data_IF_374366422355
#
_entry.id   IF_374366422355
#
_cell.length_a   1.000
_cell.length_b   1.000
_cell.length_c   1.000
_cell.angle_alpha   90.00
_cell.angle_beta   90.00
_cell.angle_gamma   90.00
#
_symmetry.space_group_name_H-M   'P 1'
#
loop_
_entity.id
_entity.type
_entity.pdbx_description
1 polymer ?
#
# COMPACT_ATOMS: atom_id res chain seq x y z
N UNK A 1 -12.75 12.84 12.95
CA UNK A 1 -12.62 10.89 13.46
C UNK A 1 -11.26 10.90 12.37
N UNK A 2 -11.45 10.77 10.87
CA UNK A 2 -10.40 10.56 9.70
C UNK A 2 -9.36 11.84 9.93
N UNK A 3 -9.65 13.31 9.63
CA UNK A 3 -8.76 13.78 10.36
C UNK A 3 -7.58 13.84 11.41
N UNK A 4 -8.49 13.65 12.65
CA UNK A 4 -7.35 13.67 13.85
C UNK A 4 -6.50 12.34 13.92
N UNK A 5 -7.18 10.86 13.15
CA UNK A 5 -6.84 10.06 12.67
C UNK A 5 -4.76 10.45 12.13
N UNK A 6 -5.55 10.54 10.82
CA UNK A 6 -4.18 10.88 9.76
C UNK A 6 -3.31 12.26 10.66
N UNK A 7 -3.93 13.51 11.57
CA UNK A 7 -3.21 14.10 12.13
C UNK A 7 -2.15 13.16 13.48
N UNK A 8 -3.16 12.26 14.26
CA UNK A 8 -2.03 11.76 15.14
C UNK A 8 -1.40 10.21 14.70
N UNK A 9 -0.92 10.12 13.78
CA UNK A 9 -0.68 8.96 12.71
C UNK A 9 1.01 9.29 12.30
N UNK A 10 1.55 8.55 12.57
CA UNK A 10 3.37 8.19 12.59
C UNK A 10 3.36 8.89 10.94
N UNK A 11 4.34 9.47 10.70
CA UNK A 11 4.70 9.64 9.16
C UNK A 11 5.44 8.89 7.99
N UNK A 12 6.05 7.79 9.03
CA UNK A 12 6.19 6.42 8.43
C UNK A 12 5.00 5.79 7.94
N UNK A 13 3.74 5.78 8.89
CA UNK A 13 2.96 4.92 8.38
C UNK A 13 2.27 5.75 7.42
N UNK A 14 2.23 6.78 7.32
CA UNK A 14 1.40 7.34 6.49
C UNK A 14 1.75 7.26 4.59
N UNK A 15 3.40 7.43 5.15
CA UNK A 15 3.97 7.20 3.73
C UNK A 15 3.95 5.84 3.32
N UNK A 16 4.06 4.68 4.10
CA UNK A 16 3.82 3.25 3.81
C UNK A 16 2.15 3.60 2.81
N UNK A 17 1.24 3.85 3.56
CA UNK A 17 0.04 3.59 3.12
C UNK A 17 -0.51 4.36 1.89
N UNK A 18 0.10 5.63 1.48
CA UNK A 18 -0.28 6.06 0.33
C UNK A 18 0.57 5.25 -0.53
N UNK A 19 2.47 4.96 -0.43
CA UNK A 19 2.84 4.52 -1.30
C UNK A 19 2.24 2.57 -1.82
N UNK A 20 1.99 2.14 -0.55
CA UNK A 20 1.32 1.44 -1.57
C UNK A 20 -0.35 1.06 -1.84
N UNK A 21 -1.13 2.38 -1.43
CA UNK A 21 -2.37 2.75 -2.91
C UNK A 21 -1.36 2.93 -3.82
N UNK A 22 -0.60 4.27 -4.10
CA UNK A 22 -0.44 4.30 -5.53
C UNK A 22 0.05 2.71 -6.45
N UNK A 23 0.78 2.05 -5.55
CA UNK A 23 1.41 0.73 -6.68
C UNK A 23 0.23 0.05 -6.88
N UNK A 24 -0.84 -0.31 -5.82
CA UNK A 24 -1.88 -1.16 -6.13
C UNK A 24 -2.03 -0.27 -7.76
N UNK A 25 -2.97 0.96 -7.09
CA UNK A 25 -3.41 1.88 -8.08
C UNK A 25 -2.88 1.72 -9.49
N UNK A 26 -1.71 1.46 -9.74
CA UNK A 26 -0.77 1.63 -10.87
C UNK A 26 -0.84 0.38 -11.32
N UNK A 27 -0.74 -1.10 -10.64
CA UNK A 27 -0.67 -2.32 -10.70
C UNK A 27 -2.14 -2.64 -11.49
N UNK A 28 -2.80 -2.29 -10.87
CA UNK A 28 -4.65 -2.34 -11.37
C UNK A 28 -4.66 -1.37 -13.31
N UNK A 29 -3.85 -0.38 -13.41
CA UNK A 29 -4.39 0.35 -14.43
C UNK A 29 -3.11 -0.42 -15.64
N UNK A 30 -2.07 -1.10 -15.19
CA UNK A 30 -1.27 -2.29 -15.86
C UNK A 30 -1.66 -3.47 -16.37
N UNK A 31 -2.63 -4.14 -15.19
CA UNK A 31 -3.31 -5.52 -15.60
C UNK A 31 -4.43 -4.81 -16.46
N UNK A 32 -5.19 -3.72 -16.32
CA UNK A 32 -6.32 -3.25 -17.40
C UNK A 32 -6.03 -2.94 -18.96
N UNK A 33 -5.06 -2.62 -18.62
CA UNK A 33 -4.22 -2.27 -20.04
C UNK A 33 -3.41 -3.49 -20.50
N UNK A 34 -3.18 -4.41 -19.97
CA UNK A 34 -2.34 -5.97 -20.13
C UNK A 34 -3.74 -6.32 -20.72
N UNK A 35 -4.51 -6.73 -20.22
CA UNK A 35 -5.46 -7.53 -20.30
C UNK A 35 -6.59 -6.67 -21.97
N UNK A 36 -6.61 -5.83 -21.73
CA UNK A 36 -7.07 -5.14 -22.84
C UNK A 36 -6.57 -4.87 -24.44
N UNK A 37 -5.11 -4.61 -24.58
CA UNK A 37 -3.95 -5.33 -25.13
C UNK A 37 -3.83 -6.26 -25.60
N UNK A 38 -3.94 -7.60 -25.28
CA UNK A 38 -3.92 -9.01 -25.35
C UNK A 38 -2.18 -9.38 -24.30
N UNK A 39 -1.77 -8.56 -24.06
CA UNK A 39 -0.56 -8.28 -23.22
C UNK A 39 -0.42 -8.99 -22.29
N UNK A 40 -0.55 -10.62 -22.30
CA UNK A 40 -0.03 -11.67 -21.12
C UNK A 40 1.60 -11.19 -20.44
N UNK A 41 2.36 -10.97 -20.66
CA UNK A 41 3.46 -10.36 -20.06
C UNK A 41 3.27 -8.82 -19.27
N UNK A 42 2.19 -8.27 -19.69
CA UNK A 42 2.36 -7.12 -19.24
C UNK A 42 1.18 -7.00 -17.95
N UNK A 43 0.14 -8.14 -18.62
CA UNK A 43 -0.66 -8.54 -17.07
C UNK A 43 -0.08 -9.22 -16.49
N UNK A 44 0.64 -10.03 -16.45
CA UNK A 44 1.36 -10.99 -15.36
C UNK A 44 2.33 -10.20 -14.78
N UNK A 45 3.13 -9.22 -14.96
CA UNK A 45 3.93 -8.37 -14.72
C UNK A 45 3.16 -7.41 -13.49
N UNK A 46 1.88 -6.87 -13.86
CA UNK A 46 1.07 -5.83 -13.43
C UNK A 46 0.64 -6.83 -11.57
N UNK A 47 0.71 -7.99 -11.45
CA UNK A 47 0.49 -8.86 -10.80
C UNK A 47 1.46 -8.65 -9.42
N UNK A 48 3.05 -8.81 -10.10
CA UNK A 48 3.69 -8.22 -9.11
C UNK A 48 3.48 -7.41 -8.74
N UNK A 49 3.64 -5.92 -9.07
CA UNK A 49 3.22 -5.01 -8.72
C UNK A 49 1.72 -4.38 -7.51
N UNK A 50 1.35 -5.10 -8.18
CA UNK A 50 0.12 -4.97 -6.78
C UNK A 50 0.27 -6.32 -5.36
N UNK A 51 1.08 -7.00 -5.57
CA UNK A 51 1.25 -8.20 -4.87
C UNK A 51 2.82 -7.19 -3.99
N UNK A 52 4.00 -6.32 -4.39
CA UNK A 52 4.04 -5.56 -3.41
C UNK A 52 3.60 -4.35 -3.12
N UNK A 53 2.38 -3.56 -3.53
CA UNK A 53 1.69 -2.85 -2.91
C UNK A 53 0.50 -3.39 -1.71
N UNK A 54 -0.12 -4.25 -2.02
CA UNK A 54 -0.30 -5.43 -1.00
C UNK A 54 0.72 -5.67 0.16
N UNK A 55 1.92 -6.43 0.30
CA UNK A 55 3.07 -6.61 1.21
C UNK A 55 3.13 -5.09 1.81
N UNK A 56 3.48 -3.96 1.31
CA UNK A 56 3.67 -2.70 1.64
C UNK A 56 2.60 -2.31 2.76
N UNK A 57 1.64 -2.79 1.97
CA UNK A 57 0.21 -2.36 3.11
C UNK A 57 0.07 -3.01 4.22
N UNK A 58 0.74 -4.69 4.52
CA UNK A 58 0.94 -4.90 5.66
C UNK A 58 1.79 -4.28 6.52
N UNK A 59 2.71 -3.81 5.97
CA UNK A 59 4.18 -3.73 6.62
C UNK A 59 3.68 -2.37 7.19
N UNK A 60 2.52 -1.14 6.51
CA UNK A 60 2.27 -0.12 7.51
C UNK A 60 1.27 -0.49 8.43
N UNK A 61 0.60 -1.15 8.31
CA UNK A 61 -0.41 -2.47 9.46
C UNK A 61 0.64 -2.63 10.70
N UNK A 62 1.72 -3.43 10.38
CA UNK A 62 2.78 -3.42 11.57
C UNK A 62 3.31 -2.09 12.19
N UNK A 63 3.87 -1.56 11.16
CA UNK A 63 4.62 0.02 11.69
C UNK A 63 3.56 0.99 12.41
N UNK A 64 2.36 0.43 12.08
CA UNK A 64 1.30 1.82 13.05
C UNK A 64 1.01 0.57 14.53
N UNK A 65 0.80 -0.66 14.59
CA UNK A 65 0.76 -1.56 15.64
C UNK A 65 1.91 -1.51 16.69
N UNK A 66 3.29 -1.17 16.21
CA UNK A 66 4.59 -1.40 16.54
C UNK A 66 4.70 0.55 17.43
N UNK A 67 4.22 1.56 16.39
CA UNK A 67 3.68 2.51 17.14
C UNK A 67 2.95 2.94 18.17
N UNK A 68 1.73 2.30 18.10
CA UNK A 68 0.76 1.98 19.36
C UNK A 68 1.38 1.12 20.66
N UNK A 69 2.23 0.32 20.42
CA UNK A 69 2.68 -0.49 21.46
C UNK A 69 3.44 0.28 22.14
N UNK A 70 4.43 1.12 21.57
CA UNK A 70 5.22 1.81 21.95
C UNK A 70 5.00 3.27 23.05
N UNK A 71 3.93 3.83 22.86
CA UNK A 71 3.09 4.65 22.99
C UNK A 71 2.15 4.28 24.76
N UNK A 72 1.92 3.19 24.62
CA UNK A 72 1.35 2.15 26.19
C UNK A 72 2.02 1.44 26.64
N UNK A 73 3.53 1.44 26.03
CA UNK A 73 4.55 1.34 27.17
C UNK A 73 5.37 2.37 27.94
N UNK A 74 5.04 3.86 27.39
CA UNK A 74 5.49 5.19 28.50
C UNK A 74 4.56 5.58 29.38
#
# INVERSE_FOLDING_TARGET
MLKEFWESAPTSYKVLVFSAMALIGVGLILNIVGNTSNNRELAVASLAVIGLGLVLHIVGIVVRGQAIRKNLRR
#
